data_IF_147405419784
#
_entry.id   IF_147405419784
#
_cell.length_a   1.000
_cell.length_b   1.000
_cell.length_c   1.000
_cell.angle_alpha   90.00
_cell.angle_beta   90.00
_cell.angle_gamma   90.00
#
_symmetry.space_group_name_H-M   'P 1'
#
loop_
_entity.id
_entity.type
_entity.pdbx_description
1 polymer ?
#
# COMPACT_ATOMS: atom_id res chain seq x y z
N UNK A 1 -54.39 9.78 21.90
CA UNK A 1 -53.63 8.93 20.95
C UNK A 1 -52.88 9.67 20.24
N UNK A 2 -51.03 9.63 20.16
CA UNK A 2 -50.23 9.90 19.61
C UNK A 2 -49.45 8.78 19.38
N UNK A 3 -49.31 8.62 18.08
CA UNK A 3 -48.19 7.61 17.99
C UNK A 3 -47.09 7.87 17.81
N UNK A 4 -46.31 7.08 18.84
CA UNK A 4 -44.48 7.32 18.76
C UNK A 4 -43.68 7.11 17.13
N UNK A 5 -43.08 7.10 16.33
CA UNK A 5 -42.26 7.02 15.72
C UNK A 5 -41.73 5.88 15.50
N UNK A 6 -41.39 4.41 15.52
CA UNK A 6 -40.72 3.39 15.43
C UNK A 6 -39.69 4.22 14.85
N UNK A 7 -38.39 3.97 15.28
CA UNK A 7 -36.74 3.77 14.76
C UNK A 7 -37.05 2.47 14.49
N UNK A 8 -37.07 1.89 13.11
CA UNK A 8 -36.39 1.21 12.40
C UNK A 8 -35.01 0.96 11.95
N UNK A 9 -34.10 -0.04 12.18
CA UNK A 9 -32.96 -0.32 12.79
C UNK A 9 -32.23 0.14 11.62
N UNK A 10 -31.61 0.91 11.46
CA UNK A 10 -30.25 1.57 10.46
C UNK A 10 -29.21 0.77 11.02
N UNK A 11 -28.56 -0.18 10.33
CA UNK A 11 -26.69 -0.46 11.25
C UNK A 11 -26.44 0.64 10.99
N UNK A 12 -25.29 0.57 12.57
CA UNK A 12 -24.42 1.90 12.47
C UNK A 12 -23.14 1.62 11.61
N UNK A 13 -23.10 2.72 11.06
CA UNK A 13 -21.31 2.88 10.18
C UNK A 13 -20.43 2.84 11.15
N UNK A 14 -19.62 1.48 9.94
CA UNK A 14 -18.18 1.35 9.95
C UNK A 14 -17.78 2.13 10.60
N UNK A 15 -16.81 2.32 11.43
CA UNK A 15 -15.69 3.48 11.91
C UNK A 15 -14.57 2.61 11.50
N UNK A 16 -14.07 3.16 10.21
CA UNK A 16 -12.59 2.91 9.82
C UNK A 16 -11.31 3.62 10.46
N UNK A 17 -10.32 3.25 11.68
CA UNK A 17 -9.25 3.85 12.11
C UNK A 17 -8.18 3.84 11.25
N UNK A 18 -8.18 4.71 10.70
CA UNK A 18 -6.54 5.06 9.75
C UNK A 18 -5.21 4.91 10.84
N UNK A 19 -4.90 4.23 10.40
CA UNK A 19 -3.36 3.99 11.34
C UNK A 19 -2.50 4.33 10.32
N UNK A 20 -2.31 5.79 10.29
CA UNK A 20 -1.20 6.20 9.80
C UNK A 20 0.68 5.54 10.50
N UNK A 21 0.91 4.68 10.23
CA UNK A 21 2.25 4.28 10.04
C UNK A 21 3.56 5.24 9.18
N UNK A 22 3.53 6.84 10.25
CA UNK A 22 4.58 7.41 9.70
C UNK A 22 5.94 6.56 10.21
N UNK A 23 6.84 6.69 9.29
CA UNK A 23 8.35 5.46 9.17
C UNK A 23 8.87 6.50 10.53
N UNK A 24 8.47 6.54 12.05
CA UNK A 24 9.89 7.55 12.69
C UNK A 24 10.87 6.89 12.81
N UNK A 25 11.58 7.96 12.42
CA UNK A 25 13.22 7.10 12.15
C UNK A 25 13.96 7.46 13.54
N UNK A 26 13.02 7.68 14.94
CA UNK A 26 13.68 7.80 15.71
C UNK A 26 12.22 6.84 16.86
N UNK A 27 13.03 6.06 17.87
CA UNK A 27 12.38 5.29 18.75
C UNK A 27 11.57 5.58 20.22
N UNK A 28 11.50 7.27 20.35
CA UNK A 28 10.79 7.82 21.08
C UNK A 28 9.63 8.92 21.00
N UNK A 29 9.14 8.81 19.72
CA UNK A 29 7.94 9.75 19.40
C UNK A 29 6.57 9.09 19.85
N UNK A 30 6.21 9.65 21.33
CA UNK A 30 4.88 9.70 22.14
C UNK A 30 3.85 9.29 20.43
N UNK A 31 3.03 8.68 20.43
CA UNK A 31 1.73 8.78 19.46
C UNK A 31 0.73 9.78 20.11
N UNK A 32 0.28 11.04 19.31
CA UNK A 32 -0.67 11.84 19.09
C UNK A 32 -1.31 11.67 18.26
N UNK A 33 -2.10 10.71 18.18
CA UNK A 33 -3.40 10.91 16.89
C UNK A 33 -4.47 10.75 17.58
N UNK A 34 -5.83 11.70 17.15
CA UNK A 34 -7.33 11.67 17.50
C UNK A 34 -7.82 10.95 16.94
N UNK A 35 -8.99 9.92 16.76
CA UNK A 35 -9.07 9.18 16.08
C UNK A 35 -10.40 9.70 15.18
N UNK A 36 -10.72 10.03 13.69
CA UNK A 36 -11.59 10.31 13.17
C UNK A 36 -12.00 9.29 12.18
N UNK A 37 -13.55 9.47 12.05
CA UNK A 37 -14.52 8.18 11.32
C UNK A 37 -14.38 8.83 10.06
N UNK A 38 -14.11 8.56 9.32
CA UNK A 38 -14.60 8.50 8.01
C UNK A 38 -15.53 6.95 7.60
N UNK A 39 -16.59 8.21 7.11
CA UNK A 39 -18.01 7.13 7.11
C UNK A 39 -18.42 7.11 5.66
N UNK A 40 -18.65 6.08 5.84
CA UNK A 40 -18.67 5.55 3.97
C UNK A 40 -17.96 5.28 2.83
N UNK A 41 -16.41 5.71 3.08
CA UNK A 41 -15.33 5.59 2.51
C UNK A 41 -14.52 3.99 2.97
N UNK A 42 -14.04 3.10 2.17
CA UNK A 42 -13.09 2.38 2.60
C UNK A 42 -11.79 2.23 1.90
N UNK A 43 -11.00 2.53 3.49
CA UNK A 43 -9.23 3.05 2.91
C UNK A 43 -8.65 1.87 2.62
N UNK A 44 -7.91 2.13 1.49
CA UNK A 44 -6.93 0.79 0.81
C UNK A 44 -5.49 1.42 0.77
N UNK A 45 -5.01 2.57 1.30
CA UNK A 45 -3.28 2.80 1.27
C UNK A 45 -3.26 4.13 2.33
N UNK A 46 -1.85 4.12 2.59
CA UNK A 46 -2.01 5.38 3.57
C UNK A 46 0.23 5.26 3.48
N UNK A 47 0.17 6.70 2.89
CA UNK A 47 1.73 7.13 2.82
C UNK A 47 1.94 8.47 2.93
N UNK A 48 2.99 9.15 3.81
CA UNK A 48 3.50 10.38 4.20
C UNK A 48 1.91 11.17 4.76
N UNK A 49 1.23 10.62 4.88
CA UNK A 49 -0.18 11.58 5.41
C UNK A 49 -1.41 11.42 4.55
N UNK A 50 -1.17 11.13 3.66
CA UNK A 50 -2.26 10.66 2.02
C UNK A 50 -2.79 9.54 2.58
N UNK A 51 -3.87 9.53 2.72
CA UNK A 51 -4.41 7.72 2.43
C UNK A 51 -5.77 8.06 1.19
N UNK A 52 -5.63 6.90 0.37
CA UNK A 52 -6.94 7.03 -0.57
C UNK A 52 -8.06 5.60 -0.16
N UNK A 53 -8.95 5.95 -0.61
CA UNK A 53 -9.89 4.93 -1.12
C UNK A 53 -11.00 5.08 -1.69
N UNK A 54 -11.92 4.40 -1.23
CA UNK A 54 -13.47 4.49 -2.08
C UNK A 54 -13.84 5.90 -2.33
N UNK A 55 -14.26 5.70 -3.42
CA UNK A 55 -15.06 7.21 -4.06
C UNK A 55 -13.67 8.40 -3.98
N UNK A 56 -12.65 8.31 -3.96
CA UNK A 56 -11.62 9.00 -4.33
C UNK A 56 -11.12 9.99 -3.41
N UNK A 57 -11.22 9.43 -2.14
CA UNK A 57 -11.16 10.16 -0.88
C UNK A 57 -9.24 10.20 -0.83
N UNK A 58 -8.71 11.22 -0.52
CA UNK A 58 -7.44 11.76 -0.29
C UNK A 58 -7.41 12.19 1.46
N UNK A 59 -7.36 11.57 2.13
CA UNK A 59 -7.00 12.26 3.86
C UNK A 59 -5.59 13.07 3.57
N UNK A 60 -5.34 14.33 4.07
CA UNK A 60 -4.04 14.72 4.41
C UNK A 60 -3.81 14.67 5.46
N UNK A 61 -2.83 14.14 6.60
CA UNK A 61 -2.44 14.09 8.07
C UNK A 61 -2.05 15.62 7.78
N UNK A 62 -2.12 16.78 8.65
CA UNK A 62 -0.94 18.08 9.41
C UNK A 62 -0.85 17.51 10.84
N UNK A 63 -0.36 18.38 10.95
CA UNK A 63 -0.21 18.60 12.62
C UNK A 63 -0.90 19.33 13.59
N UNK A 64 -1.64 19.59 12.57
CA UNK A 64 -3.26 20.02 12.97
C UNK A 64 -4.56 19.37 13.36
N UNK A 65 -4.13 17.69 12.66
CA UNK A 65 -4.61 16.51 12.81
C UNK A 65 -5.47 16.07 11.40
N UNK A 66 -6.01 14.92 10.56
CA UNK A 66 -6.30 14.61 9.21
C UNK A 66 -7.50 15.92 8.99
N UNK A 67 -7.35 15.88 7.72
CA UNK A 67 -8.03 16.91 6.63
C UNK A 67 -8.39 16.28 5.57
N UNK A 68 -10.21 16.10 5.65
CA UNK A 68 -10.24 15.45 3.77
C UNK A 68 -10.08 16.25 2.92
N UNK A 69 -9.47 16.16 2.13
CA UNK A 69 -9.43 16.41 0.92
C UNK A 69 -10.28 16.20 -0.35
N UNK A 70 -11.20 16.67 -0.77
CA UNK A 70 -11.80 16.33 -2.12
C UNK A 70 -10.65 16.72 -3.18
N UNK A 71 -10.53 15.52 -4.04
CA UNK A 71 -9.76 15.68 -5.11
C UNK A 71 -10.16 15.82 -6.69
N UNK A 72 -11.78 15.66 -6.41
CA UNK A 72 -12.25 15.93 -7.78
C UNK A 72 -12.06 14.47 -8.43
N UNK A 73 -11.45 13.57 -7.48
CA UNK A 73 -11.07 12.28 -8.50
C UNK A 73 -12.69 11.01 -8.22
N UNK A 74 -13.61 11.57 -7.27
CA UNK A 74 -14.96 10.83 -7.42
C UNK A 74 -15.54 10.93 -8.77
N UNK A 75 -15.83 9.29 -9.47
CA UNK A 75 -16.05 8.13 -8.13
C UNK A 75 -15.12 7.37 -8.63
N UNK A 76 -13.89 7.33 -8.31
CA UNK A 76 -12.32 6.17 -8.91
C UNK A 76 -12.59 5.81 -7.17
N UNK A 77 -12.42 4.40 -7.12
CA UNK A 77 -11.54 3.97 -6.11
C UNK A 77 -10.08 4.26 -6.19
N UNK A 78 -9.38 4.97 -5.44
CA UNK A 78 -8.19 4.73 -5.08
C UNK A 78 -7.61 3.42 -4.46
N UNK A 79 -6.68 2.62 -5.01
CA UNK A 79 -6.20 1.67 -4.57
C UNK A 79 -5.08 2.00 -4.18
N UNK A 80 -3.86 2.93 -4.75
CA UNK A 80 -2.57 3.10 -4.12
C UNK A 80 -1.91 4.57 -4.56
N UNK A 81 -1.09 5.11 -3.44
CA UNK A 81 -0.79 6.26 -3.78
C UNK A 81 0.78 6.38 -3.63
N UNK A 82 1.49 6.72 -4.62
CA UNK A 82 3.15 7.06 -4.40
C UNK A 82 3.18 8.58 -3.84
N UNK A 83 3.52 9.26 -2.99
CA UNK A 83 3.68 10.38 -2.60
C UNK A 83 5.46 10.73 -2.95
N UNK A 84 5.17 12.03 -3.05
CA UNK A 84 6.62 12.57 -3.65
C UNK A 84 7.49 13.81 -2.34
N UNK A 85 8.13 13.39 -2.10
CA UNK A 85 8.34 14.58 -0.78
C UNK A 85 9.24 16.04 -0.91
N UNK A 86 9.69 16.33 -2.48
CA UNK A 86 10.15 17.43 -3.37
C UNK A 86 8.41 18.48 -3.13
N UNK A 87 9.15 20.00 -3.29
CA UNK A 87 8.03 21.11 -3.25
C UNK A 87 7.22 21.13 -4.58
N UNK A 88 8.05 20.54 -5.54
CA UNK A 88 6.99 20.64 -7.06
C UNK A 88 7.12 19.11 -7.80
N UNK A 89 6.93 18.08 -6.79
CA UNK A 89 6.68 17.05 -7.16
C UNK A 89 5.84 16.51 -6.41
N UNK A 90 4.68 15.95 -8.02
CA UNK A 90 3.37 15.57 -7.79
C UNK A 90 3.41 14.19 -7.17
N UNK A 91 2.34 13.86 -6.17
CA UNK A 91 2.16 12.72 -5.67
C UNK A 91 0.86 11.80 -6.55
N UNK A 92 1.47 10.63 -6.83
CA UNK A 92 0.55 9.98 -7.97
C UNK A 92 -0.31 8.88 -7.44
N UNK A 93 -1.49 8.68 -8.00
CA UNK A 93 -2.32 8.17 -6.94
C UNK A 93 -3.13 6.99 -8.26
N UNK A 94 -2.99 5.46 -8.02
CA UNK A 94 -3.80 4.63 -8.91
C UNK A 94 -5.03 3.94 -8.66
N UNK A 95 -5.95 3.66 -9.49
CA UNK A 95 -7.00 2.84 -9.30
C UNK A 95 -7.72 1.92 -10.38
N UNK A 96 -8.70 1.88 -10.05
CA UNK A 96 -10.00 1.17 -10.55
C UNK A 96 -9.84 1.20 -12.31
N UNK A 97 -9.93 0.28 -13.24
CA UNK A 97 -10.11 0.54 -15.19
C UNK A 97 -9.11 1.95 -15.21
N UNK A 98 -7.83 0.87 -15.01
CA UNK A 98 -6.93 1.98 -15.37
C UNK A 98 -6.93 3.75 -15.10
N UNK A 99 -7.47 3.73 -14.09
CA UNK A 99 -7.43 5.31 -13.27
C UNK A 99 -5.90 5.33 -12.65
N UNK A 100 -5.49 6.88 -13.28
CA UNK A 100 -4.56 7.31 -13.27
C UNK A 100 -4.34 8.81 -12.63
N UNK A 101 -4.47 9.51 -11.51
CA UNK A 101 -4.34 11.22 -10.97
C UNK A 101 -2.53 11.61 -10.39
N UNK A 102 -2.36 12.94 -10.79
CA UNK A 102 -1.59 12.92 -10.16
C UNK A 102 -1.66 14.79 -9.77
N UNK A 103 -0.93 14.82 -8.42
CA UNK A 103 -1.87 15.96 -7.91
C UNK A 103 -0.53 16.13 -6.59
N UNK A 104 -1.04 17.57 -6.29
CA UNK A 104 -0.13 18.23 -4.93
C UNK A 104 -1.01 18.90 -4.05
N UNK A 105 -0.33 18.85 -3.01
CA UNK A 105 -1.35 19.83 -1.48
C UNK A 105 -1.81 20.91 -2.67
N UNK A 106 -0.52 21.46 -3.62
CA UNK A 106 -1.38 23.29 -4.00
C UNK A 106 -2.05 23.20 -5.02
N UNK A 107 -1.99 21.94 -6.16
CA UNK A 107 -2.41 22.03 -7.21
C UNK A 107 -4.08 20.82 -7.30
N UNK A 108 -4.84 21.57 -8.13
CA UNK A 108 -5.97 19.80 -8.46
C UNK A 108 -5.17 18.72 -8.92
N UNK A 109 -5.84 17.68 -8.99
CA UNK A 109 -5.48 16.42 -8.94
C UNK A 109 -5.67 16.05 -10.65
N UNK A 110 -4.76 15.98 -11.68
CA UNK A 110 -5.49 15.66 -12.96
C UNK A 110 -5.13 14.47 -13.27
N UNK A 111 -6.00 13.99 -14.20
CA UNK A 111 -6.20 12.50 -14.54
C UNK A 111 -5.11 12.08 -15.85
N UNK A 112 -4.57 11.10 -16.12
CA UNK A 112 -3.73 10.91 -17.09
C UNK A 112 -4.62 9.57 -17.59
N UNK A 113 -4.56 9.12 -18.84
CA UNK A 113 -4.41 7.50 -19.54
C UNK A 113 -3.57 7.18 -20.30
N UNK A 114 -3.20 5.65 -19.12
CA UNK A 114 -1.91 5.29 -19.75
C UNK A 114 -2.57 4.45 -20.64
N UNK A 115 -3.53 4.33 -21.23
CA UNK A 115 -4.13 2.76 -22.67
C UNK A 115 -4.55 1.51 -21.86
N UNK A 116 -4.41 1.76 -20.47
CA UNK A 116 -5.02 0.51 -20.14
C UNK A 116 -5.80 0.46 -19.49
N UNK A 117 -7.03 -0.69 -19.43
CA UNK A 117 -8.31 -0.46 -18.57
C UNK A 117 -8.22 -1.54 -17.56
N UNK A 118 -7.23 -2.10 -17.03
CA UNK A 118 -7.14 -2.62 -16.21
C UNK A 118 -7.16 -1.89 -14.96
N UNK A 119 -7.63 -2.86 -13.30
CA UNK A 119 -7.68 -2.15 -12.42
C UNK A 119 -6.17 -2.21 -11.81
N UNK A 120 -5.72 -1.33 -11.57
CA UNK A 120 -4.26 -0.56 -11.51
C UNK A 120 -4.30 -0.75 -10.00
N UNK A 121 -3.21 -1.53 -9.09
CA UNK A 121 -3.42 -1.93 -8.25
C UNK A 121 -2.31 -1.27 -6.95
N UNK A 122 -1.18 -0.99 -7.27
CA UNK A 122 -0.03 -0.15 -6.82
C UNK A 122 0.80 0.73 -7.61
N UNK A 123 1.26 1.62 -6.72
CA UNK A 123 2.16 2.15 -7.62
C UNK A 123 3.56 2.89 -6.60
N UNK A 124 4.42 2.50 -7.80
CA UNK A 124 5.60 3.30 -6.87
C UNK A 124 7.45 4.08 -7.75
N UNK A 125 7.79 4.92 -6.69
CA UNK A 125 8.66 5.37 -7.30
C UNK A 125 10.12 4.77 -7.44
N UNK A 126 11.03 4.85 -8.11
CA UNK A 126 12.22 4.25 -7.77
C UNK A 126 13.30 4.13 -8.62
N UNK A 127 14.45 5.01 -8.40
CA UNK A 127 15.25 6.11 -9.42
C UNK A 127 14.13 7.51 -9.68
N UNK A 128 14.80 6.98 -10.70
CA UNK A 128 13.68 8.86 -12.01
C UNK A 128 12.82 7.75 -12.77
N UNK A 129 12.29 6.60 -12.05
CA UNK A 129 11.10 5.79 -12.78
C UNK A 129 9.96 5.80 -11.55
N UNK A 130 8.96 5.73 -12.64
CA UNK A 130 7.72 5.73 -11.73
C UNK A 130 6.90 4.41 -12.72
N UNK A 131 6.49 3.14 -11.61
CA UNK A 131 5.75 1.86 -12.37
C UNK A 131 4.64 1.86 -11.10
N UNK A 132 3.61 0.85 -12.08
CA UNK A 132 2.28 1.28 -11.95
C UNK A 132 2.21 -0.40 -12.20
N UNK A 133 1.13 -1.16 -11.48
CA UNK A 133 0.97 -2.58 -11.73
C UNK A 133 -0.80 -2.85 -10.92
N UNK A 134 -1.30 -3.74 -12.08
CA UNK A 134 -2.67 -4.38 -11.33
C UNK A 134 -2.68 -5.53 -12.33
N UNK A 135 -3.73 -5.73 -12.73
CA UNK A 135 -4.42 -6.94 -13.02
C UNK A 135 -3.84 -7.08 -14.70
N UNK A 136 -2.98 -7.98 -14.91
CA UNK A 136 -2.25 -8.38 -16.33
C UNK A 136 -1.37 -6.97 -16.55
N UNK A 137 -1.40 -5.92 -16.01
CA UNK A 137 -0.51 -5.00 -16.33
C UNK A 137 0.71 -4.63 -15.40
N UNK A 138 1.84 -3.90 -16.04
CA UNK A 138 3.02 -3.29 -15.58
C UNK A 138 3.12 -2.12 -16.76
N UNK A 139 3.19 -0.61 -16.41
CA UNK A 139 3.28 0.70 -17.05
C UNK A 139 4.34 1.39 -15.70
N UNK A 140 5.48 1.62 -16.60
CA UNK A 140 6.68 2.39 -16.23
C UNK A 140 6.66 3.43 -17.11
N UNK A 141 7.27 4.68 -16.93
CA UNK A 141 7.33 5.84 -17.44
C UNK A 141 8.71 6.28 -16.52
N UNK A 142 9.43 7.59 -17.08
CA UNK A 142 10.74 8.09 -16.96
C UNK A 142 9.99 9.41 -16.37
N UNK A 143 10.10 9.49 -14.93
CA UNK A 143 9.42 10.95 -14.26
C UNK A 143 9.85 12.25 -14.83
N UNK A 144 10.88 12.56 -14.87
CA UNK A 144 11.41 13.87 -15.43
C UNK A 144 10.48 14.15 -16.98
N UNK A 145 9.90 13.46 -17.88
CA UNK A 145 9.43 13.01 -18.62
C UNK A 145 7.88 13.19 -18.71
N UNK A 146 7.25 12.67 -17.22
CA UNK A 146 5.86 12.15 -17.01
C UNK A 146 5.26 11.22 -18.09
N UNK A 147 4.01 10.79 -17.15
CA UNK A 147 3.39 9.70 -18.24
C UNK A 147 3.74 10.02 -19.27
N UNK A 148 3.41 10.98 -20.36
CA UNK A 148 3.92 10.34 -21.74
C UNK A 148 5.14 10.01 -22.53
N UNK A 149 5.80 9.84 -21.80
CA UNK A 149 7.17 8.74 -21.90
C UNK A 149 7.27 7.02 -21.59
N UNK A 150 5.88 6.85 -20.96
CA UNK A 150 5.19 5.29 -20.44
C UNK A 150 5.76 4.47 -21.93
N UNK A 151 5.94 3.62 -20.96
CA UNK A 151 5.99 2.16 -21.84
C UNK A 151 4.92 0.78 -21.15
N UNK A 152 5.11 0.05 -21.67
CA UNK A 152 4.85 -1.56 -21.32
C UNK A 152 5.82 -2.88 -21.83
N UNK A 153 6.53 -2.91 -20.59
CA UNK A 153 7.45 -4.04 -20.14
C UNK A 153 7.07 -5.44 -21.15
N UNK A 154 7.86 -6.29 -21.45
CA UNK A 154 7.43 -7.49 -22.03
C UNK A 154 7.28 -8.64 -20.47
N UNK A 155 6.39 -9.49 -20.69
CA UNK A 155 6.19 -10.26 -19.57
C UNK A 155 7.26 -11.05 -19.44
N UNK A 156 8.27 -11.31 -18.79
CA UNK A 156 9.50 -12.61 -18.48
C UNK A 156 9.06 -14.44 -18.79
N UNK A 157 6.84 -13.88 -18.21
CA UNK A 157 6.80 -15.86 -19.16
C UNK A 157 5.54 -15.63 -19.73
N UNK A 158 5.33 -13.72 -20.41
CA UNK A 158 3.97 -14.07 -21.57
C UNK A 158 2.69 -13.37 -21.12
N UNK A 159 2.49 -13.49 -19.49
CA UNK A 159 1.59 -13.19 -18.68
C UNK A 159 2.41 -12.20 -17.70
N UNK A 160 1.68 -10.98 -17.14
CA UNK A 160 1.79 -10.42 -15.61
C UNK A 160 1.21 -11.17 -14.78
N UNK A 161 0.40 -11.86 -14.78
CA UNK A 161 -0.83 -12.46 -13.83
C UNK A 161 -1.18 -11.26 -13.36
N UNK A 162 -1.98 -11.21 -11.83
CA UNK A 162 -2.43 -10.12 -11.22
C UNK A 162 -1.55 -9.49 -10.03
N UNK A 163 -0.93 -8.82 -10.66
CA UNK A 163 -0.08 -8.06 -9.39
C UNK A 163 -0.82 -6.97 -8.36
N UNK A 164 -0.52 -7.61 -6.87
CA UNK A 164 -1.11 -7.04 -6.54
C UNK A 164 -0.41 -5.93 -5.23
N UNK A 165 1.01 -5.95 -5.40
CA UNK A 165 2.13 -4.92 -4.87
C UNK A 165 3.62 -4.40 -5.65
N UNK A 166 3.98 -3.68 -5.51
CA UNK A 166 5.21 -3.01 -6.29
C UNK A 166 5.78 -1.69 -5.50
N UNK A 167 7.14 -2.24 -5.03
CA UNK A 167 8.60 -1.60 -4.37
C UNK A 167 9.44 -1.60 -4.58
N UNK A 168 10.21 -0.25 -5.00
CA UNK A 168 11.61 -0.53 -4.98
C UNK A 168 12.38 -1.48 -5.98
N UNK A 169 11.33 -1.88 -7.46
CA UNK A 169 11.69 -2.80 -8.42
C UNK A 169 10.98 -3.98 -8.53
N UNK A 170 10.47 -4.44 -6.92
CA UNK A 170 10.17 -5.94 -7.16
C UNK A 170 8.16 -5.84 -7.22
N UNK A 171 7.90 -6.80 -7.90
CA UNK A 171 6.17 -6.65 -7.78
C UNK A 171 5.74 -8.08 -7.37
N UNK A 172 5.12 -8.33 -6.77
CA UNK A 172 4.07 -9.70 -6.11
C UNK A 172 3.01 -9.68 -6.46
N UNK A 173 2.18 -10.66 -6.16
CA UNK A 173 1.06 -11.46 -6.90
C UNK A 173 0.42 -12.26 -6.83
N UNK A 174 -0.67 -12.51 -7.29
CA UNK A 174 -1.43 -14.01 -6.98
C UNK A 174 -0.65 -15.06 -7.49
N UNK A 175 -0.73 -16.64 -6.83
CA UNK A 175 -0.25 -17.71 -7.01
C UNK A 175 1.71 -17.55 -7.09
N UNK A 176 1.71 -16.85 -5.66
CA UNK A 176 3.12 -16.39 -5.37
C UNK A 176 4.03 -15.77 -6.47
N UNK A 177 3.18 -15.19 -7.57
CA UNK A 177 3.88 -14.64 -8.12
C UNK A 177 5.13 -13.14 -7.96
N UNK A 178 6.24 -13.20 -8.66
CA UNK A 178 7.47 -12.22 -7.97
C UNK A 178 8.52 -12.05 -9.04
N UNK A 179 8.21 -10.72 -9.47
CA UNK A 179 9.21 -10.26 -10.72
C UNK A 179 9.84 -9.20 -9.81
N UNK A 180 11.11 -9.26 -10.55
CA UNK A 180 11.38 -8.32 -10.10
C UNK A 180 12.29 -7.17 -11.48
N UNK A 181 13.05 -5.83 -11.37
CA UNK A 181 13.98 -4.98 -12.38
C UNK A 181 15.06 -4.49 -11.68
N UNK A 182 15.98 -4.05 -11.73
CA UNK A 182 17.05 -3.77 -11.85
C UNK A 182 17.20 -2.13 -12.28
N UNK A 183 16.70 -1.49 -13.60
CA UNK A 183 16.89 -0.92 -14.31
C UNK A 183 15.54 -0.10 -14.65
N UNK A 184 14.28 -0.83 -14.18
CA UNK A 184 12.76 -0.73 -14.76
C UNK A 184 12.61 -0.88 -16.42
N UNK A 185 12.99 -1.47 -17.19
CA UNK A 185 12.89 -1.17 -18.39
C UNK A 185 12.74 -3.15 -18.19
N UNK A 186 13.61 -3.81 -17.86
CA UNK A 186 13.60 -5.96 -18.16
C UNK A 186 13.50 -6.14 -16.83
N UNK A 187 12.35 -7.46 -16.66
CA UNK A 187 12.08 -7.59 -15.65
C UNK A 187 11.78 -9.09 -15.84
N UNK A 188 12.44 -9.74 -14.97
CA UNK A 188 12.80 -11.36 -14.36
C UNK A 188 11.88 -11.43 -13.31
N UNK A 189 11.31 -13.02 -13.64
CA UNK A 189 10.90 -13.88 -12.42
C UNK A 189 11.58 -13.83 -11.24
N UNK A 190 11.43 -14.37 -10.42
CA UNK A 190 12.21 -14.77 -9.14
C UNK A 190 10.85 -16.02 -8.41
N UNK A 191 11.66 -17.32 -8.09
CA UNK A 191 10.65 -18.00 -7.13
C UNK A 191 10.86 -18.04 -6.15
N UNK A 192 9.53 -17.84 -5.11
CA UNK A 192 10.05 -17.31 -3.94
C UNK A 192 9.49 -18.78 -2.87
N UNK A 193 8.74 -19.61 -3.63
CA UNK A 193 9.04 -21.31 -3.04
C UNK A 193 7.68 -21.35 -2.52
N UNK A 194 6.78 -20.53 -2.63
CA UNK A 194 4.97 -20.88 -2.22
C UNK A 194 4.86 -20.58 -4.08
N UNK A 195 3.57 -20.60 -3.30
CA UNK A 195 1.97 -20.53 -4.53
C UNK A 195 1.37 -19.86 -4.21
N UNK A 196 0.91 -19.31 -3.12
CA UNK A 196 -0.33 -18.87 -2.21
C UNK A 196 -0.34 -17.56 -2.77
N UNK A 197 -0.91 -16.29 -2.85
CA UNK A 197 -0.68 -14.99 -2.94
C UNK A 197 -0.07 -14.29 -1.99
N UNK A 198 0.79 -13.35 -2.77
CA UNK A 198 1.64 -12.59 -1.96
C UNK A 198 1.10 -11.06 -2.44
N UNK A 199 0.66 -10.28 -1.20
CA UNK A 199 -0.41 -9.33 -1.06
C UNK A 199 0.81 -7.69 -0.89
N UNK A 200 1.51 -8.13 -0.42
CA UNK A 200 2.28 -6.54 0.16
C UNK A 200 3.69 -6.96 0.06
N UNK A 201 4.68 -5.65 -0.53
CA UNK A 201 6.17 -5.60 -0.16
C UNK A 201 6.51 -4.30 1.05
N UNK A 202 7.53 -4.32 1.34
CA UNK A 202 7.84 -3.32 2.19
C UNK A 202 9.41 -3.74 2.12
N UNK A 203 10.57 -2.60 2.31
CA UNK A 203 11.69 -2.74 2.63
C UNK A 203 11.94 -3.27 4.12
N UNK A 204 13.00 -4.45 3.60
CA UNK A 204 13.76 -4.88 5.08
C UNK A 204 13.87 -3.97 5.98
N UNK A 205 14.75 -3.30 6.27
CA UNK A 205 15.78 -2.70 7.04
C UNK A 205 15.53 -1.54 7.82
N UNK A 206 15.09 -1.40 9.10
CA UNK A 206 14.98 0.01 9.44
C UNK A 206 16.58 0.99 9.17
N UNK A 207 17.01 0.39 9.49
CA UNK A 207 18.84 1.27 9.49
C UNK A 207 19.02 1.53 7.84
N UNK A 208 18.73 2.46 7.53
CA UNK A 208 19.33 2.87 6.17
C UNK A 208 20.41 3.11 5.52
N UNK A 209 21.54 3.23 6.57
CA UNK A 209 22.91 3.32 6.71
C UNK A 209 23.40 1.87 6.42
N UNK A 210 22.88 0.75 6.89
CA UNK A 210 23.27 -0.52 6.96
C UNK A 210 22.59 -1.54 5.67
N UNK A 211 21.55 -0.75 4.86
CA UNK A 211 20.51 -1.52 4.18
C UNK A 211 21.37 -2.07 2.59
N UNK A 212 21.43 -3.33 2.47
CA UNK A 212 21.62 -4.19 1.44
C UNK A 212 20.98 -3.82 0.46
N UNK A 213 20.81 -3.37 -0.66
CA UNK A 213 19.64 -2.79 -1.68
C UNK A 213 18.93 -4.49 -2.09
N UNK A 214 17.99 -4.53 -2.62
CA UNK A 214 16.90 -5.49 -2.33
C UNK A 214 16.91 -6.14 -2.01
N UNK A 215 17.20 -6.16 -0.23
CA UNK A 215 16.12 -6.78 0.67
C UNK A 215 15.03 -5.87 0.51
N UNK A 216 13.79 -7.52 0.83
CA UNK A 216 12.27 -6.81 1.06
C UNK A 216 11.95 -8.12 1.92
N UNK A 217 10.56 -7.36 2.89
CA UNK A 217 9.95 -8.31 2.99
C UNK A 217 8.51 -8.63 1.95
N UNK A 218 8.00 -9.97 2.04
CA UNK A 218 6.83 -9.95 1.07
C UNK A 218 5.80 -10.87 2.52
N UNK A 219 4.82 -10.38 2.40
CA UNK A 219 3.32 -11.05 2.86
C UNK A 219 2.26 -11.37 2.03
N UNK A 220 1.50 -12.39 2.67
CA UNK A 220 0.29 -12.99 1.71
C UNK A 220 -0.14 -13.62 2.68
N UNK A 221 -0.87 -14.35 1.87
CA UNK A 221 -2.13 -15.49 2.74
C UNK A 221 -1.48 -16.43 3.31
N UNK A 222 -2.31 -17.15 4.18
CA UNK A 222 -1.97 -18.27 5.14
C UNK A 222 -0.92 -17.55 6.25
N UNK A 223 -0.76 -17.13 6.46
CA UNK A 223 0.44 -16.02 7.61
C UNK A 223 1.63 -16.39 6.89
N UNK A 224 1.61 -16.00 5.33
CA UNK A 224 3.05 -15.79 4.60
C UNK A 224 3.89 -14.73 5.21
N UNK A 225 5.01 -14.96 4.94
CA UNK A 225 6.18 -13.89 5.69
C UNK A 225 6.99 -14.41 4.27
N UNK A 226 7.92 -13.90 3.81
CA UNK A 226 9.39 -14.46 3.23
C UNK A 226 10.14 -12.69 3.30
N UNK A 227 11.54 -13.15 3.42
CA UNK A 227 12.71 -12.54 3.17
C UNK A 227 13.28 -12.82 1.90
N UNK A 228 13.37 -11.59 0.86
CA UNK A 228 14.32 -11.34 -0.18
C UNK A 228 15.55 -11.05 0.52
N UNK A 229 16.78 -11.87 0.58
CA UNK A 229 17.65 -11.47 0.31
C UNK A 229 18.96 -10.51 -0.55
N UNK A 230 19.53 -9.44 -0.50
CA UNK A 230 20.46 -8.89 -1.75
C UNK A 230 20.43 -9.91 -2.65
N UNK A 231 21.12 -11.05 -2.25
CA UNK A 231 21.32 -11.88 -3.91
C UNK A 231 19.65 -12.83 -4.54
N UNK A 232 18.96 -12.07 -4.08
CA UNK A 232 17.67 -11.95 -4.89
C UNK A 232 16.85 -13.50 -4.64
N UNK A 233 17.76 -14.15 -3.59
CA UNK A 233 16.80 -15.59 -2.65
C UNK A 233 15.92 -15.39 -1.42
N UNK A 234 14.78 -16.05 -1.61
CA UNK A 234 13.99 -15.68 -1.15
C UNK A 234 13.40 -16.81 -0.04
N UNK A 235 13.61 -16.54 1.53
CA UNK A 235 13.66 -17.44 2.89
C UNK A 235 12.02 -17.30 3.12
N UNK A 236 11.72 -18.20 3.68
CA UNK A 236 9.88 -17.95 4.51
C UNK A 236 10.30 -18.12 6.05
N UNK A 237 9.67 -17.41 6.82
CA UNK A 237 9.79 -16.98 7.75
C UNK A 237 8.82 -17.94 8.00
N UNK A 238 9.42 -18.81 9.69
CA UNK A 238 7.98 -19.55 10.13
C UNK A 238 7.75 -18.28 11.42
N UNK A 239 6.36 -17.94 11.07
CA UNK A 239 6.02 -16.85 12.35
C UNK A 239 4.54 -17.76 12.91
N UNK A 240 4.59 -18.84 12.75
CA UNK A 240 3.27 -19.87 13.25
C UNK A 240 1.98 -18.47 12.94
N UNK A 241 1.90 -17.42 12.32
CA UNK A 241 0.81 -16.90 11.40
C UNK A 241 0.00 -17.95 10.66
N UNK A 242 -1.52 -17.99 10.69
CA UNK A 242 -2.63 -18.20 9.99
C UNK A 242 -3.37 -17.37 9.62
N UNK A 243 -3.79 -16.45 10.01
CA UNK A 243 -4.28 -15.31 9.01
C UNK A 243 -3.68 -14.56 7.87
N UNK A 244 -4.41 -14.05 7.04
CA UNK A 244 -3.78 -13.78 5.67
C UNK A 244 -2.91 -12.15 6.20
N UNK A 245 -1.85 -11.79 5.55
CA UNK A 245 -1.24 -10.20 5.63
C UNK A 245 -1.47 -9.69 5.00
N UNK A 246 -2.20 -8.61 4.99
CA UNK A 246 -2.88 -7.51 4.23
C UNK A 246 -1.54 -6.75 3.71
N UNK A 247 -0.88 -5.78 4.33
CA UNK A 247 -0.01 -4.94 4.41
C UNK A 247 1.43 -5.35 5.06
N UNK A 248 2.20 -4.97 4.82
CA UNK A 248 3.77 -4.89 5.25
C UNK A 248 4.49 -3.61 5.25
N UNK A 249 4.93 -2.98 6.29
CA UNK A 249 5.94 -2.19 6.43
C UNK A 249 7.11 -2.25 7.61
N UNK A 250 8.15 -1.95 7.21
CA UNK A 250 9.29 -2.40 8.45
C UNK A 250 9.13 -3.31 9.35
N UNK A 251 8.29 -4.64 8.92
CA UNK A 251 8.62 -5.43 10.10
C UNK A 251 6.98 -5.49 10.58
N UNK A 252 6.10 -4.29 10.54
CA UNK A 252 5.09 -4.41 10.85
C UNK A 252 3.85 -4.69 9.87
N UNK A 253 3.00 -6.10 10.23
CA UNK A 253 2.38 -6.60 9.54
C UNK A 253 0.45 -6.13 10.23
N UNK A 254 -0.12 -5.68 8.62
CA UNK A 254 -1.57 -5.85 9.47
C UNK A 254 -2.50 -7.47 8.74
N UNK A 255 -2.66 -7.53 10.03
CA UNK A 255 -3.82 -9.10 9.61
C UNK A 255 -5.53 -8.57 9.06
N UNK A 256 -5.75 -9.74 8.43
CA UNK A 256 -7.47 -9.55 7.30
C UNK A 256 -8.01 -9.74 8.91
N UNK A 257 -8.07 -10.03 10.09
CA UNK A 257 -8.65 -10.19 11.63
C UNK A 257 -8.27 -9.11 12.32
N UNK A 258 -7.88 -7.62 11.17
CA UNK A 258 -7.58 -6.70 12.05
C UNK A 258 -6.77 -6.31 13.03
N UNK A 259 -5.44 -7.03 13.44
CA UNK A 259 -4.42 -6.91 14.49
C UNK A 259 -3.36 -6.27 13.54
N UNK A 260 -2.81 -5.50 14.20
CA UNK A 260 -1.18 -4.74 13.49
C UNK A 260 0.17 -5.91 14.98
N UNK A 261 0.52 -6.16 14.06
CA UNK A 261 1.84 -7.23 14.41
C UNK A 261 3.24 -6.76 14.53
N UNK A 262 3.90 -6.79 15.59
CA UNK A 262 5.31 -6.61 14.91
C UNK A 262 6.28 -8.36 14.54
N UNK A 263 6.87 -8.38 13.67
CA UNK A 263 7.62 -9.19 13.26
C UNK A 263 9.11 -9.56 13.10
N UNK A 264 9.74 -9.49 14.18
CA UNK A 264 11.73 -9.82 13.77
C UNK A 264 11.72 -10.49 12.86
N UNK A 265 12.88 -10.19 12.28
CA UNK A 265 13.80 -11.36 11.44
C UNK A 265 14.04 -12.46 11.61
N UNK A 266 13.80 -12.79 12.65
CA UNK A 266 14.19 -14.44 13.53
C UNK A 266 12.71 -14.56 13.05
N UNK A 267 11.43 -14.70 13.41
CA UNK A 267 10.05 -15.17 13.36
C UNK A 267 9.56 -14.88 14.42
N UNK A 268 9.99 -14.01 15.08
CA UNK A 268 9.07 -13.88 16.82
C UNK A 268 8.08 -12.47 16.05
N UNK A 269 6.81 -13.35 16.48
CA UNK A 269 5.41 -12.28 16.78
C UNK A 269 5.06 -11.75 17.96
N UNK A 270 5.46 -10.25 17.82
CA UNK A 270 5.01 -9.85 19.41
C UNK A 270 3.72 -8.52 19.00
N UNK A 271 3.04 -8.10 20.05
CA UNK A 271 1.96 -7.16 20.14
C UNK A 271 2.43 -5.51 19.83
N UNK A 272 2.64 -4.52 18.61
CA UNK A 272 3.29 -3.67 19.48
C UNK A 272 2.91 -2.87 20.64
N UNK A 273 3.93 -2.07 21.47
CA UNK A 273 3.69 -1.68 23.21
C UNK A 273 3.07 -0.38 22.67
N UNK A 274 2.11 0.22 23.12
CA UNK A 274 1.70 1.10 23.40
C UNK A 274 0.19 1.53 22.10
N UNK A 275 0.12 0.34 21.67
CA UNK A 275 -1.46 0.55 20.81
C UNK A 275 -2.76 0.12 21.80
N UNK A 276 -3.37 1.57 22.25
CA UNK A 276 -4.50 1.25 23.27
C UNK A 276 -5.59 0.42 22.64
N UNK A 277 -5.67 -1.08 23.55
CA UNK A 277 -6.45 -1.78 23.85
C UNK A 277 -7.54 -1.89 24.40
N UNK A 278 -8.21 -0.77 24.92
CA UNK A 278 -9.28 -0.69 25.21
C UNK A 278 -10.09 0.43 24.85
N UNK A 279 -10.36 0.61 23.31
CA UNK A 279 -11.89 1.23 22.67
C UNK A 279 -12.44 0.58 21.86
N UNK A 280 -12.37 -0.91 21.65
CA UNK A 280 -13.10 -1.61 20.84
C UNK A 280 -14.50 -2.60 20.77
N UNK A 281 -14.03 -2.60 21.92
CA UNK A 281 -15.88 -2.62 22.87
C UNK A 281 -16.39 -1.72 23.21
N UNK A 282 -17.75 -1.90 22.33
CA UNK A 282 -18.89 -0.51 22.41
C UNK A 282 -18.56 0.52 22.40
N UNK A 283 -19.59 1.05 20.80
CA UNK A 283 -20.14 1.55 20.68
C UNK A 283 -21.11 1.62 19.58
#
# INVERSE_FOLDING_TARGET
MTREPRLLGRSLPLSVFVLTLLGCTEPTSSWVGEPFAVTDADLYTVVNGLAGGSEGVVLITRESGPVLLDTGLAPWTIRDIAACSATDCPDIAVGDAGAVAMGTNAAPWTTFDLGVSADLRAVTRTGDYVAVVGDETLVVWYEPEGPSSQFSPAPPEGSWGSLRDIFAGAAVGDGGMVVVSDDMHEWRREDPGVSVDLLALSFFDPDPLDAEPGRLWAVGREGTVLLRGGDGTWERLDTGLESDLLAVSAGFVLTDDRRLLRIDPQGGVERPIGVPTEELATQ
#
